data_IF_720891754982
#
_entry.id   IF_720891754982
#
_cell.length_a   1.000
_cell.length_b   1.000
_cell.length_c   1.000
_cell.angle_alpha   90.00
_cell.angle_beta   90.00
_cell.angle_gamma   90.00
#
_symmetry.space_group_name_H-M   'P 1'
#
loop_
_entity.id
_entity.type
_entity.pdbx_description
1 polymer ?
#
# COMPACT_ATOMS: atom_id res chain seq x y z
N UNK A 1 -3.54 1.50 -20.94
CA UNK A 1 -3.87 1.70 -19.44
C UNK A 1 -4.10 3.46 -19.56
N UNK A 2 -5.17 3.61 -18.83
CA UNK A 2 -5.14 5.37 -18.48
C UNK A 2 -4.04 5.58 -17.48
N UNK A 3 -3.39 7.11 -17.76
CA UNK A 3 -2.72 7.10 -16.75
C UNK A 3 -3.44 7.85 -15.20
N UNK A 4 -3.03 7.12 -14.18
CA UNK A 4 -3.32 7.57 -12.67
C UNK A 4 -2.36 8.89 -12.14
N UNK A 5 -3.28 9.60 -11.43
CA UNK A 5 -2.40 10.54 -10.57
C UNK A 5 -2.81 9.83 -8.82
N UNK A 6 -1.43 9.74 -8.26
CA UNK A 6 -0.84 8.96 -7.31
C UNK A 6 -0.01 9.70 -6.47
N UNK A 7 -0.23 9.88 -5.27
CA UNK A 7 1.06 9.92 -4.34
C UNK A 7 2.24 9.04 -4.11
N UNK A 8 3.40 9.23 -4.21
CA UNK A 8 4.65 8.19 -4.18
C UNK A 8 4.12 6.80 -3.08
N UNK A 9 3.86 7.28 -2.15
CA UNK A 9 3.95 6.40 -0.82
C UNK A 9 2.21 5.47 -1.39
N UNK A 10 1.75 5.90 -1.66
CA UNK A 10 0.28 4.65 -1.83
C UNK A 10 0.93 3.92 -3.52
N UNK A 11 1.84 5.15 -4.36
CA UNK A 11 2.14 4.24 -5.56
C UNK A 11 3.23 2.57 -5.10
N UNK A 12 4.03 2.95 -4.21
CA UNK A 12 4.19 2.06 -3.79
C UNK A 12 3.90 1.28 -2.70
N UNK A 13 3.06 0.91 -2.23
CA UNK A 13 1.98 0.23 -1.47
C UNK A 13 0.98 -0.48 -2.31
N UNK A 14 0.78 0.23 -3.56
CA UNK A 14 -0.46 -0.71 -4.89
C UNK A 14 0.86 -1.46 -5.70
N UNK A 15 1.45 -1.38 -5.91
CA UNK A 15 2.91 -1.95 -6.43
C UNK A 15 3.00 -2.93 -6.00
N UNK A 16 3.27 -2.66 -4.12
CA UNK A 16 3.74 -4.26 -3.84
C UNK A 16 2.85 -5.25 -3.45
N UNK A 17 1.30 -4.71 -3.77
CA UNK A 17 -0.14 -5.39 -3.70
C UNK A 17 0.07 -6.10 -5.09
N UNK A 18 0.32 -5.27 -6.04
CA UNK A 18 0.39 -6.14 -7.34
C UNK A 18 1.46 -7.16 -7.60
N UNK A 19 2.72 -7.18 -6.93
CA UNK A 19 3.49 -7.84 -6.80
C UNK A 19 3.43 -9.45 -6.14
N UNK A 20 2.33 -9.60 -5.46
CA UNK A 20 1.95 -10.44 -4.32
C UNK A 20 1.87 -10.09 -3.21
N UNK A 21 2.44 -9.26 -2.46
CA UNK A 21 2.41 -9.07 -1.42
C UNK A 21 0.60 -8.90 -0.49
N UNK A 22 0.84 -9.55 0.46
CA UNK A 22 -0.65 -9.97 1.13
C UNK A 22 -0.43 -9.70 2.29
N UNK A 23 0.91 -9.33 3.29
CA UNK A 23 1.01 -9.21 4.46
C UNK A 23 1.61 -8.12 4.45
N UNK A 24 1.50 -7.30 5.90
CA UNK A 24 2.08 -6.02 5.82
C UNK A 24 2.32 -6.21 7.81
N UNK A 25 4.04 -5.43 8.23
CA UNK A 25 4.62 -5.42 8.88
C UNK A 25 5.44 -3.97 9.30
N UNK A 26 5.03 -3.31 10.00
CA UNK A 26 5.32 -1.91 9.62
C UNK A 26 5.40 -1.22 11.59
N UNK A 27 6.16 -0.09 11.28
CA UNK A 27 6.35 0.51 12.66
C UNK A 27 5.94 2.27 11.74
N UNK A 28 4.93 2.99 12.60
CA UNK A 28 4.67 4.60 12.07
C UNK A 28 6.25 5.45 11.90
N UNK A 29 6.96 5.82 11.20
CA UNK A 29 8.03 6.61 11.08
C UNK A 29 6.89 8.23 9.84
N UNK A 30 7.51 9.63 10.19
CA UNK A 30 7.59 9.66 9.28
C UNK A 30 9.08 10.26 8.22
N UNK A 31 8.45 9.96 6.54
CA UNK A 31 7.88 10.45 6.05
C UNK A 31 6.55 9.28 4.97
N UNK A 32 7.26 8.18 5.58
CA UNK A 32 6.56 6.94 5.25
C UNK A 32 4.90 6.64 5.57
N UNK A 33 4.52 7.42 6.78
CA UNK A 33 3.18 6.92 7.82
C UNK A 33 2.30 6.45 6.23
N UNK A 34 1.77 7.15 4.92
CA UNK A 34 1.13 7.21 4.26
C UNK A 34 1.08 5.83 3.63
N UNK A 35 2.08 4.94 3.12
CA UNK A 35 2.28 3.31 2.98
C UNK A 35 1.12 2.77 3.90
N UNK A 36 1.41 2.28 5.27
CA UNK A 36 0.65 1.98 6.17
C UNK A 36 -1.39 2.51 6.08
N UNK A 37 -1.14 3.42 6.08
CA UNK A 37 -2.45 3.90 5.61
C UNK A 37 -3.38 3.85 4.56
N UNK A 38 -2.47 3.30 3.47
CA UNK A 38 -2.94 3.12 2.02
C UNK A 38 -3.49 1.08 1.92
N UNK A 39 -2.29 0.59 2.81
CA UNK A 39 -1.84 -0.70 2.84
C UNK A 39 -3.13 -1.03 3.65
N UNK A 40 -3.46 -0.21 4.66
CA UNK A 40 -4.50 -1.11 6.12
C UNK A 40 -5.80 -0.45 4.58
N UNK A 41 -6.29 -0.11 4.66
CA UNK A 41 -7.29 -0.08 3.62
C UNK A 41 -7.30 -1.20 1.85
N UNK A 42 -6.21 -1.02 1.71
CA UNK A 42 -6.10 -1.96 0.37
C UNK A 42 -5.98 -3.81 0.47
N UNK A 43 -5.17 -3.80 1.35
CA UNK A 43 -4.98 -5.12 1.50
C UNK A 43 -6.05 -6.33 2.04
N UNK A 44 -7.31 -5.91 2.68
CA UNK A 44 -8.79 -6.44 2.72
C UNK A 44 -9.13 -7.07 1.75
N UNK A 45 -8.67 -5.88 0.69
CA UNK A 45 -9.71 -5.72 -1.02
C UNK A 45 -9.23 -7.14 -1.63
N UNK A 46 -7.73 -7.40 -1.63
CA UNK A 46 -7.26 -8.44 -1.98
C UNK A 46 -6.87 -9.60 -1.21
N UNK A 47 -7.29 -9.93 -0.40
CA UNK A 47 -7.42 -11.12 0.61
C UNK A 47 -6.33 -11.16 1.24
N UNK A 48 -5.84 -10.14 1.49
CA UNK A 48 -4.39 -9.70 2.68
C UNK A 48 -4.93 -9.31 3.76
N UNK A 49 -3.76 -9.48 4.91
CA UNK A 49 -3.79 -8.81 6.58
C UNK A 49 -2.91 -7.74 6.45
N UNK A 50 -3.53 -6.66 7.03
CA UNK A 50 -2.50 -5.73 7.27
C UNK A 50 -2.51 -5.59 9.04
#
# INVERSE_FOLDING_TARGET
MAKTLMKGCEAIGEAAIQAGCRLFFGYPITPQNEIPEYLSRRLPAVGGTF
#
